data_IF_905400828186
#
_entry.id   IF_905400828186
#
_cell.length_a   1.000
_cell.length_b   1.000
_cell.length_c   1.000
_cell.angle_alpha   90.00
_cell.angle_beta   90.00
_cell.angle_gamma   90.00
#
_symmetry.space_group_name_H-M   'P 1'
#
loop_
_entity.id
_entity.type
_entity.pdbx_description
1 polymer ?
#
# COMPACT_ATOMS: atom_id res chain seq x y z
N UNK A 1 9.10 6.58 27.24
CA UNK A 1 7.37 6.14 27.53
C UNK A 1 6.38 5.93 26.44
N UNK A 2 5.95 5.28 26.08
CA UNK A 2 5.13 4.81 25.19
C UNK A 2 4.05 6.28 24.62
N UNK A 3 4.24 6.99 23.72
CA UNK A 3 3.80 8.23 22.52
C UNK A 3 2.09 7.37 22.79
N UNK A 4 0.89 8.33 23.54
CA UNK A 4 0.28 8.33 23.47
C UNK A 4 -0.48 7.75 21.73
N UNK A 5 -1.46 7.23 21.84
CA UNK A 5 -2.06 6.71 20.55
C UNK A 5 -3.03 8.03 19.97
N UNK A 6 -2.59 8.59 18.67
CA UNK A 6 -3.04 9.75 18.23
C UNK A 6 -4.60 9.49 17.56
N UNK A 7 -4.87 8.10 17.82
CA UNK A 7 -5.58 7.39 16.62
C UNK A 7 -6.24 6.27 17.21
N UNK A 8 -7.76 6.24 17.70
CA UNK A 8 -8.27 4.95 17.75
C UNK A 8 -9.43 4.98 17.09
N UNK A 9 -9.54 3.23 16.61
CA UNK A 9 -10.43 3.03 15.62
C UNK A 9 -11.10 2.61 16.11
N UNK A 10 -12.74 2.55 15.63
CA UNK A 10 -13.97 2.69 15.84
C UNK A 10 -14.60 2.04 14.49
N UNK A 11 -14.81 0.88 14.83
CA UNK A 11 -15.55 0.47 13.30
C UNK A 11 -16.92 0.01 13.96
N UNK A 12 -17.86 0.64 13.15
CA UNK A 12 -19.61 -0.26 12.90
C UNK A 12 -19.56 -1.54 12.53
N UNK A 13 -20.57 -1.91 13.16
CA UNK A 13 -20.79 -3.41 12.41
C UNK A 13 -21.09 -3.44 10.75
N UNK A 14 -21.24 -2.64 10.24
CA UNK A 14 -21.43 -2.48 8.62
C UNK A 14 -20.03 -2.17 8.41
N UNK A 15 -19.73 -1.50 8.56
CA UNK A 15 -17.83 -1.38 7.89
C UNK A 15 -17.08 -2.68 8.14
N UNK A 16 -17.56 -3.08 9.70
CA UNK A 16 -16.51 -4.70 9.79
C UNK A 16 -17.15 -5.71 9.10
N UNK A 17 -18.15 -5.73 8.54
CA UNK A 17 -19.06 -6.34 7.52
C UNK A 17 -18.41 -6.30 6.16
N UNK A 18 -18.19 -5.23 5.80
CA UNK A 18 -17.14 -4.83 4.47
C UNK A 18 -16.37 -5.54 4.23
N UNK A 19 -15.37 -5.10 5.43
CA UNK A 19 -13.69 -5.18 5.55
C UNK A 19 -14.11 -7.29 5.86
N UNK A 20 -14.96 -7.81 6.34
CA UNK A 20 -14.40 -8.99 6.28
C UNK A 20 -14.97 -9.57 4.78
N UNK A 21 -16.21 -9.15 4.58
CA UNK A 21 -16.38 -9.87 2.99
C UNK A 21 -15.58 -9.41 1.81
N UNK A 22 -14.05 -8.38 2.02
CA UNK A 22 -13.48 -8.12 1.03
C UNK A 22 -12.14 -8.48 1.10
N UNK A 23 -11.74 -9.50 2.68
CA UNK A 23 -10.99 -10.27 2.45
C UNK A 23 -11.67 -11.53 2.26
N UNK A 24 -12.34 -11.66 2.31
CA UNK A 24 -12.97 -13.39 1.45
C UNK A 24 -12.82 -13.32 0.28
N UNK A 25 -13.40 -12.40 -0.55
CA UNK A 25 -13.15 -12.34 -1.84
C UNK A 25 -11.67 -12.74 -2.44
N UNK A 26 -11.35 -13.95 -3.27
CA UNK A 26 -10.73 -14.21 -3.81
C UNK A 26 -9.97 -13.51 -4.64
N UNK A 27 -10.75 -12.20 -5.62
CA UNK A 27 -9.56 -11.36 -6.27
C UNK A 27 -8.85 -10.03 -5.65
N UNK A 28 -9.18 -10.33 -4.35
CA UNK A 28 -8.36 -8.88 -3.54
C UNK A 28 -7.00 -9.50 -3.41
N UNK A 29 -6.18 -8.20 -3.81
CA UNK A 29 -4.48 -8.63 -3.50
C UNK A 29 -4.31 -8.87 -2.54
N UNK A 30 -3.10 -9.39 -2.45
CA UNK A 30 -2.49 -9.41 -0.54
C UNK A 30 -2.21 -8.05 0.31
N UNK A 31 -2.14 -6.90 -0.73
CA UNK A 31 -2.30 -5.34 -0.27
C UNK A 31 -3.28 -4.55 0.45
N UNK A 32 -4.67 -5.19 -0.22
CA UNK A 32 -5.81 -4.65 0.50
C UNK A 32 -5.90 -5.38 1.49
N UNK A 33 -5.84 -7.14 0.89
CA UNK A 33 -6.11 -7.68 2.53
C UNK A 33 -5.54 -7.59 3.85
N UNK A 34 -4.34 -7.37 3.65
CA UNK A 34 -3.07 -6.78 5.12
C UNK A 34 -4.03 -5.73 5.24
N UNK A 35 -3.89 -4.73 5.08
CA UNK A 35 -4.68 -3.18 5.42
C UNK A 35 -5.95 -3.60 6.14
N UNK A 36 -6.99 -4.21 5.65
CA UNK A 36 -8.25 -4.13 6.10
C UNK A 36 -8.30 -5.47 7.44
N UNK A 37 -7.38 -6.22 7.54
CA UNK A 37 -6.93 -7.36 8.62
C UNK A 37 -6.15 -6.68 9.90
N UNK A 38 -5.06 -4.87 9.68
CA UNK A 38 -4.77 -4.21 10.17
C UNK A 38 -5.56 -3.65 10.96
N UNK A 39 -6.94 -2.63 10.12
CA UNK A 39 -7.78 -1.97 10.66
C UNK A 39 -8.67 -2.96 11.76
N UNK A 40 -9.07 -4.13 11.10
CA UNK A 40 -9.96 -5.25 11.92
C UNK A 40 -9.04 -5.51 13.32
N UNK A 41 -7.81 -5.56 13.29
CA UNK A 41 -7.10 -6.13 14.45
C UNK A 41 -6.82 -5.12 15.92
N UNK A 42 -6.80 -3.56 14.96
CA UNK A 42 -6.92 -2.55 15.58
C UNK A 42 -8.00 -2.16 16.34
N UNK A 43 -9.35 -2.32 16.25
CA UNK A 43 -10.60 -2.33 16.47
C UNK A 43 -10.72 -2.30 17.79
N UNK A 44 -11.17 -1.00 18.53
CA UNK A 44 -11.28 -1.28 19.74
C UNK A 44 -13.07 -1.11 20.09
N UNK A 45 -13.75 -1.47 18.75
CA UNK A 45 -15.23 -1.43 19.28
C UNK A 45 -15.55 -3.28 19.05
N UNK A 46 -14.71 -3.81 18.46
CA UNK A 46 -15.20 -5.59 18.70
C UNK A 46 -13.95 -6.35 18.91
N UNK A 47 -13.64 -7.14 20.12
CA UNK A 47 -13.38 -8.25 20.27
C UNK A 47 -11.87 -7.75 21.09
N UNK A 48 -10.87 -8.68 20.59
CA UNK A 48 -9.50 -8.50 21.42
C UNK A 48 -8.82 -6.96 20.33
N UNK A 49 -8.10 -6.39 21.05
CA UNK A 49 -7.62 -4.84 20.38
C UNK A 49 -6.13 -5.37 20.54
N UNK A 50 -5.45 -5.76 18.99
CA UNK A 50 -4.11 -6.20 19.03
C UNK A 50 -3.11 -4.90 19.49
N UNK A 51 -1.86 -5.11 20.10
CA UNK A 51 -1.16 -3.98 19.76
C UNK A 51 -0.34 -3.68 18.32
N UNK A 52 -0.15 -2.49 17.93
CA UNK A 52 0.58 -2.16 16.47
C UNK A 52 1.61 -3.10 16.48
N UNK A 53 2.77 -3.61 17.16
CA UNK A 53 3.85 -4.64 17.12
C UNK A 53 2.75 -6.30 16.91
N UNK A 54 1.89 -6.70 17.37
CA UNK A 54 1.55 -7.92 17.28
C UNK A 54 0.22 -7.55 16.24
N UNK A 55 -0.30 -6.71 15.69
CA UNK A 55 -0.74 -6.57 14.52
C UNK A 55 0.45 -6.78 13.47
N UNK A 56 1.58 -6.10 13.33
CA UNK A 56 2.54 -6.15 12.53
C UNK A 56 3.12 -7.39 11.90
N UNK A 57 3.48 -8.22 13.47
CA UNK A 57 3.63 -9.86 13.19
C UNK A 57 2.77 -10.51 12.92
N UNK A 58 1.22 -10.45 13.32
CA UNK A 58 -0.04 -11.17 12.82
C UNK A 58 0.29 -10.95 11.23
N UNK A 59 0.27 -10.24 10.60
CA UNK A 59 0.15 -9.51 9.01
C UNK A 59 1.47 -9.69 8.37
N UNK A 60 2.41 -10.34 9.09
CA UNK A 60 3.78 -10.03 7.93
C UNK A 60 4.19 -8.83 7.68
N UNK A 61 3.68 -7.66 7.98
CA UNK A 61 4.36 -6.13 7.79
C UNK A 61 4.84 -5.14 8.69
N UNK A 62 5.53 -4.50 8.28
CA UNK A 62 6.51 -3.66 9.16
C UNK A 62 5.50 -2.96 10.28
N UNK A 63 5.67 -2.28 10.97
CA UNK A 63 5.68 -1.32 11.85
C UNK A 63 4.76 -0.08 11.31
N UNK A 64 5.69 0.33 10.40
CA UNK A 64 5.34 1.56 9.43
C UNK A 64 4.01 1.67 8.59
N UNK A 65 4.17 0.43 8.17
CA UNK A 65 3.05 0.25 7.33
C UNK A 65 1.17 -0.12 8.34
N UNK A 66 1.98 -0.51 9.49
CA UNK A 66 0.54 -0.37 10.42
C UNK A 66 -0.02 0.80 10.63
N UNK A 67 1.34 2.03 11.27
CA UNK A 67 0.88 3.32 11.20
C UNK A 67 0.34 4.36 9.66
N UNK A 68 0.90 3.77 8.71
CA UNK A 68 0.23 4.62 7.81
C UNK A 68 -0.58 4.15 7.06
N UNK A 69 -1.46 2.56 7.55
CA UNK A 69 -3.01 2.03 7.38
C UNK A 69 -3.70 2.66 8.30
N UNK A 70 -3.27 2.60 9.36
CA UNK A 70 -4.37 3.69 10.56
C UNK A 70 -4.53 4.87 9.64
N UNK A 71 -3.60 5.60 9.49
CA UNK A 71 -3.09 7.28 9.18
C UNK A 71 -4.26 7.14 8.04
N UNK A 72 -4.21 6.33 6.81
CA UNK A 72 -4.67 6.04 5.91
C UNK A 72 -6.45 5.93 6.02
N UNK A 73 -7.08 5.27 6.72
CA UNK A 73 -8.16 5.05 7.43
C UNK A 73 -8.77 6.53 7.60
N UNK A 74 -8.17 6.97 8.84
CA UNK A 74 -8.90 8.26 9.56
C UNK A 74 -8.60 9.26 7.92
N UNK A 75 -7.88 9.33 7.30
CA UNK A 75 -7.93 10.48 6.40
C UNK A 75 -8.52 10.32 5.07
N UNK A 76 -9.84 8.97 4.81
CA UNK A 76 -10.55 9.00 3.89
C UNK A 76 -11.30 7.44 4.36
N UNK A 77 -11.54 6.66 5.22
CA UNK A 77 -12.21 5.79 5.59
C UNK A 77 -12.17 4.87 5.11
N UNK A 78 -13.01 3.54 4.48
CA UNK A 78 -13.04 2.52 4.53
C UNK A 78 -12.28 2.48 2.53
N UNK A 79 -12.98 3.35 1.82
CA UNK A 79 -12.64 3.36 0.46
C UNK A 79 -11.23 3.48 0.09
N UNK A 80 -10.32 4.38 1.30
CA UNK A 80 -9.12 4.57 1.22
C UNK A 80 -8.08 3.64 1.73
N UNK A 81 -8.72 2.25 2.46
CA UNK A 81 -7.98 1.27 2.92
C UNK A 81 -8.17 0.27 1.71
N UNK A 82 -9.47 0.42 1.12
CA UNK A 82 -9.81 -0.96 0.36
C UNK A 82 -9.11 -0.32 -1.37
N UNK A 83 -9.32 0.92 -1.34
CA UNK A 83 -8.59 0.92 -3.20
C UNK A 83 -7.49 1.28 -3.33
N UNK A 84 -7.17 0.84 -4.41
CA UNK A 84 -5.73 1.60 -4.80
C UNK A 84 -5.96 2.98 -5.48
N UNK A 85 -5.25 4.03 -5.20
CA UNK A 85 -5.31 5.36 -6.30
C UNK A 85 -4.49 5.30 -7.31
N UNK A 86 -4.48 4.07 -8.12
CA UNK A 86 -3.86 3.91 -9.36
C UNK A 86 -3.46 4.78 -10.06
N UNK A 87 -2.57 5.62 -10.62
CA UNK A 87 -2.64 6.78 -11.67
C UNK A 87 -2.88 6.25 -12.70
N UNK A 88 -4.27 6.34 -13.88
CA UNK A 88 -4.14 5.86 -15.17
C UNK A 88 -3.17 5.85 -15.96
N UNK A 89 -2.06 7.36 -15.99
CA UNK A 89 -1.00 7.29 -17.17
C UNK A 89 0.04 6.12 -16.81
N UNK A 90 -0.16 5.50 -15.18
CA UNK A 90 0.92 4.70 -14.85
C UNK A 90 0.81 3.21 -15.59
N UNK A 91 -0.49 2.74 -15.56
CA UNK A 91 -1.22 1.63 -16.48
C UNK A 91 -0.79 1.88 -18.24
N UNK A 92 -0.77 2.97 -18.69
CA UNK A 92 -0.56 3.66 -19.98
C UNK A 92 0.96 4.10 -20.43
N UNK A 93 1.60 3.48 -19.24
CA UNK A 93 3.04 3.52 -19.42
C UNK A 93 3.54 2.60 -20.42
N UNK A 94 3.76 3.35 -21.46
CA UNK A 94 4.18 2.36 -23.18
C UNK A 94 5.56 2.51 -22.80
N UNK A 95 6.17 1.60 -23.63
CA UNK A 95 7.73 1.25 -23.74
C UNK A 95 7.70 3.16 -24.91
N UNK A 96 8.49 3.91 -24.56
CA UNK A 96 8.41 4.82 -25.98
C UNK A 96 9.44 4.65 -26.67
N UNK A 97 10.35 4.20 -26.20
CA UNK A 97 11.33 3.60 -27.30
C UNK A 97 11.44 2.05 -27.79
N UNK A 98 11.31 1.92 -29.29
CA UNK A 98 11.52 0.74 -29.78
C UNK A 98 13.24 0.23 -29.45
N UNK A 99 12.97 -1.29 -29.82
CA UNK A 99 14.53 -2.21 -29.43
C UNK A 99 15.54 -1.11 -30.02
N UNK A 100 15.39 -0.72 -30.94
CA UNK A 100 16.90 -0.53 -31.72
C UNK A 100 17.08 1.01 -31.57
N UNK A 101 16.21 2.09 -31.03
CA UNK A 101 16.43 3.25 -30.22
C UNK A 101 17.06 3.21 -29.27
N UNK A 102 16.77 2.19 -28.86
CA UNK A 102 17.45 2.02 -26.99
C UNK A 102 18.93 1.55 -27.12
N UNK A 103 18.87 0.44 -28.23
CA UNK A 103 20.19 0.20 -28.74
C UNK A 103 21.41 0.92 -29.07
N UNK A 104 20.36 1.92 -29.66
CA UNK A 104 21.61 3.30 -30.43
C UNK A 104 22.19 4.07 -29.16
N UNK A 105 20.96 4.14 -27.96
CA UNK A 105 21.22 5.08 -27.11
C UNK A 105 22.21 4.18 -25.94
N UNK A 106 22.40 2.91 -25.99
CA UNK A 106 23.59 2.46 -25.34
C UNK A 106 25.00 2.42 -25.82
N UNK A 107 24.48 2.21 -27.60
CA UNK A 107 25.75 1.85 -28.05
C UNK A 107 26.30 3.54 -28.04
N UNK A 108 25.79 4.49 -28.09
CA UNK A 108 26.32 6.52 -27.93
C UNK A 108 26.47 6.49 -26.32
N UNK A 109 26.30 5.88 -25.49
CA UNK A 109 26.68 5.86 -23.84
C UNK A 109 28.11 4.62 -23.52
N UNK A 110 27.91 3.63 -24.22
CA UNK A 110 29.19 2.35 -24.39
C UNK A 110 30.42 2.87 -25.30
N UNK A 111 29.59 3.65 -25.89
CA UNK A 111 30.98 3.97 -27.04
C UNK A 111 32.27 5.31 -26.58
N UNK A 112 33.00 5.13 -27.52
CA UNK A 112 34.06 6.60 -27.37
C UNK A 112 33.50 7.50 -27.15
N UNK A 113 33.95 8.41 -26.37
CA UNK A 113 33.62 10.18 -26.20
C UNK A 113 33.52 10.63 -27.64
N UNK A 114 32.31 11.37 -27.50
CA UNK A 114 32.59 11.84 -29.13
C UNK A 114 33.02 13.25 -28.97
N UNK A 115 33.15 13.50 -30.15
CA UNK A 115 34.38 14.80 -30.58
C UNK A 115 33.98 16.06 -30.04
N UNK A 116 35.08 16.76 -29.39
CA UNK A 116 34.22 17.98 -28.24
C UNK A 116 33.98 18.08 -27.01
N UNK A 117 33.87 16.73 -26.30
CA UNK A 117 33.49 16.40 -24.74
C UNK A 117 34.85 16.16 -24.69
N UNK A 118 35.57 16.63 -23.53
CA UNK A 118 36.91 16.62 -22.52
C UNK A 118 36.46 15.95 -21.22
#
# INVERSE_FOLDING_TARGET
>A
MARPRKYVIKLTDDELKTLKSIIRKSNTSKTIRSRCQIIIDLDEAHGKVLTHEQSARSNGVCLTTVTNTVTKYFSGGIEAVTEFKRNINSDNARRILDGRAEARIIELACGPVPEGHS
#
